data_IF_426481219043
#
_entry.id   IF_426481219043
#
_cell.length_a   1.000
_cell.length_b   1.000
_cell.length_c   1.000
_cell.angle_alpha   90.00
_cell.angle_beta   90.00
_cell.angle_gamma   90.00
#
_symmetry.space_group_name_H-M   'P 1'
#
loop_
_entity.id
_entity.type
_entity.pdbx_description
1 polymer ?
#
# COMPACT_ATOMS: atom_id res chain seq x y z
N UNK A 1 -6.20 27.83 10.68
CA UNK A 1 -7.30 27.15 9.75
C UNK A 1 -6.28 26.30 9.54
N UNK A 2 -6.40 24.49 10.47
CA UNK A 2 -5.48 23.64 9.51
C UNK A 2 -5.76 23.33 8.12
N UNK A 3 -4.96 23.68 7.38
CA UNK A 3 -4.47 22.93 6.02
C UNK A 3 -5.27 21.53 5.94
N UNK A 4 -5.82 20.86 5.60
CA UNK A 4 -6.45 19.67 5.45
C UNK A 4 -6.34 19.32 3.73
N UNK A 5 -4.91 18.54 4.32
CA UNK A 5 -4.22 18.39 2.81
C UNK A 5 -5.09 17.38 1.38
N UNK A 6 -6.13 16.87 2.14
CA UNK A 6 -7.15 15.93 1.20
C UNK A 6 -7.84 16.87 0.33
N UNK A 7 -8.13 18.11 1.02
CA UNK A 7 -9.10 18.75 0.08
C UNK A 7 -8.60 19.53 -0.64
N UNK A 8 -6.99 19.78 -0.95
CA UNK A 8 -6.08 19.98 -2.05
C UNK A 8 -6.17 19.12 -3.14
N UNK A 9 -5.78 18.00 -2.67
CA UNK A 9 -6.25 16.54 -3.27
C UNK A 9 -7.08 16.74 -4.61
N UNK A 10 -8.25 16.67 -3.77
CA UNK A 10 -9.71 16.68 -4.61
C UNK A 10 -9.45 17.69 -5.57
N UNK A 11 -9.50 18.86 -5.02
CA UNK A 11 -9.62 20.28 -6.19
C UNK A 11 -8.15 20.20 -7.41
N UNK A 12 -7.16 19.55 -7.00
CA UNK A 12 -6.22 19.55 -8.00
C UNK A 12 -6.67 18.20 -9.10
N UNK A 13 -7.32 17.33 -8.44
CA UNK A 13 -8.34 16.06 -9.83
C UNK A 13 -9.50 16.43 -10.22
N UNK A 14 -9.58 17.35 -9.86
CA UNK A 14 -11.24 18.46 -10.20
C UNK A 14 -10.57 19.12 -11.23
N UNK A 15 -9.41 19.39 -11.41
CA UNK A 15 -8.79 20.02 -12.83
C UNK A 15 -7.81 19.30 -13.56
N UNK A 16 -7.72 18.10 -13.27
CA UNK A 16 -6.61 17.49 -14.12
C UNK A 16 -7.57 16.69 -14.92
N UNK A 17 -9.29 16.19 -14.41
CA UNK A 17 -9.75 15.61 -15.13
C UNK A 17 -11.27 16.72 -15.67
N UNK A 18 -10.66 17.59 -15.99
CA UNK A 18 -11.32 18.41 -16.55
C UNK A 18 -12.64 18.69 -16.10
N UNK A 19 -12.98 18.39 -14.83
CA UNK A 19 -14.26 18.10 -14.30
C UNK A 19 -15.28 19.79 -13.75
N UNK A 20 -16.63 19.83 -14.75
CA UNK A 20 -17.77 20.95 -14.57
C UNK A 20 -18.01 20.58 -13.10
N UNK A 21 -18.32 21.91 -12.74
CA UNK A 21 -19.02 22.07 -11.53
C UNK A 21 -19.85 20.89 -11.07
N UNK A 22 -21.26 20.70 -12.36
CA UNK A 22 -22.02 20.21 -11.49
C UNK A 22 -22.00 18.23 -11.85
N UNK A 23 -20.96 18.33 -12.25
CA UNK A 23 -20.11 16.67 -12.74
C UNK A 23 -19.39 16.56 -11.31
N UNK A 24 -18.82 17.15 -10.57
CA UNK A 24 -18.34 17.52 -9.33
C UNK A 24 -19.05 17.46 -8.17
N UNK A 25 -20.00 18.33 -8.67
CA UNK A 25 -21.07 17.87 -7.13
C UNK A 25 -21.78 16.61 -7.40
N UNK A 26 -22.53 16.51 -8.48
CA UNK A 26 -23.17 14.81 -8.59
C UNK A 26 -22.07 13.84 -8.03
N UNK A 27 -20.61 13.98 -8.71
CA UNK A 27 -19.67 12.81 -7.90
C UNK A 27 -20.27 12.58 -6.58
N UNK A 28 -19.90 14.32 -5.69
CA UNK A 28 -19.52 14.09 -4.23
C UNK A 28 -20.84 13.70 -3.74
N UNK A 29 -21.90 13.94 -4.26
CA UNK A 29 -23.50 13.85 -3.56
C UNK A 29 -23.45 12.04 -3.88
N UNK A 30 -22.75 11.66 -4.93
CA UNK A 30 -22.90 9.98 -5.08
C UNK A 30 -22.17 9.37 -4.08
N UNK A 31 -21.26 9.86 -4.13
CA UNK A 31 -19.77 9.20 -3.17
C UNK A 31 -19.95 9.18 -1.56
N UNK A 32 -19.84 10.76 -1.14
CA UNK A 32 -20.21 11.00 -0.26
C UNK A 32 -21.37 11.53 0.64
N UNK A 33 -22.42 11.87 -0.14
CA UNK A 33 -23.89 12.72 0.34
C UNK A 33 -23.63 14.26 0.45
N UNK A 34 -22.67 14.69 0.29
CA UNK A 34 -22.28 16.21 0.30
C UNK A 34 -22.29 17.07 -0.67
N UNK A 35 -22.74 17.97 -0.93
CA UNK A 35 -22.60 19.42 -1.79
C UNK A 35 -21.53 19.84 -2.32
N UNK A 36 -20.43 19.88 -1.14
CA UNK A 36 -19.42 20.80 -0.84
C UNK A 36 -18.32 19.97 -0.69
N UNK A 37 -17.09 20.18 -0.82
CA UNK A 37 -15.78 19.78 -0.33
C UNK A 37 -15.76 20.06 0.80
N UNK A 38 -16.07 21.35 1.33
CA UNK A 38 -15.77 21.60 2.64
C UNK A 38 -16.62 20.71 3.61
N UNK A 39 -17.80 20.30 3.47
CA UNK A 39 -18.43 19.32 4.25
C UNK A 39 -17.79 17.97 4.15
N UNK A 40 -17.40 17.64 3.78
CA UNK A 40 -16.02 16.49 3.73
C UNK A 40 -15.48 16.20 4.97
N UNK A 41 -15.58 14.73 5.53
CA UNK A 41 -15.22 14.21 6.88
C UNK A 41 -13.88 13.68 6.67
N UNK A 42 -12.88 13.41 7.27
CA UNK A 42 -11.66 12.65 6.92
C UNK A 42 -11.39 11.19 5.92
N UNK A 43 -13.04 10.21 6.74
CA UNK A 43 -13.23 8.96 5.86
C UNK A 43 -13.59 9.11 4.37
N UNK A 44 -14.63 10.14 4.57
CA UNK A 44 -15.59 10.51 3.10
C UNK A 44 -14.03 11.32 2.21
N UNK A 45 -13.06 11.89 2.34
CA UNK A 45 -12.14 12.52 1.58
C UNK A 45 -11.58 11.07 0.75
N UNK A 46 -11.01 9.91 1.74
CA UNK A 46 -10.37 8.84 1.24
C UNK A 46 -11.87 8.06 0.07
N UNK A 47 -12.79 8.00 0.28
CA UNK A 47 -14.24 7.70 -0.55
C UNK A 47 -13.41 8.26 -2.27
N UNK A 48 -14.18 10.15 -2.06
CA UNK A 48 -13.76 10.62 -3.09
C UNK A 48 -12.27 10.41 -3.77
N UNK A 49 -11.55 10.42 -3.04
CA UNK A 49 -9.91 10.66 -4.30
C UNK A 49 -10.25 8.73 -4.44
N UNK A 50 -10.31 8.36 -3.96
CA UNK A 50 -10.81 6.83 -5.09
C UNK A 50 -11.73 6.65 -6.04
N UNK A 51 -12.55 7.06 -5.78
CA UNK A 51 -13.71 7.59 -7.11
C UNK A 51 -12.73 8.25 -7.82
N UNK A 52 -12.14 9.56 -7.81
CA UNK A 52 -11.49 9.99 -8.60
C UNK A 52 -10.38 9.30 -9.76
N UNK A 53 -9.71 8.50 -8.27
CA UNK A 53 -8.15 7.78 -9.44
C UNK A 53 -9.23 6.80 -9.79
N UNK A 54 -10.77 6.40 -9.96
CA UNK A 54 -11.16 5.16 -10.90
C UNK A 54 -11.55 5.55 -12.14
N UNK A 55 -11.54 7.51 -11.60
CA UNK A 55 -12.17 7.99 -13.19
C UNK A 55 -10.88 8.89 -14.22
N UNK A 56 -9.75 8.39 -13.61
CA UNK A 56 -8.21 8.46 -14.19
C UNK A 56 -7.43 9.60 -13.56
N UNK A 57 -7.43 9.74 -12.26
CA UNK A 57 -6.81 10.44 -11.57
C UNK A 57 -5.81 10.16 -11.00
N UNK A 58 -4.50 10.87 -11.35
CA UNK A 58 -3.61 10.15 -11.22
C UNK A 58 -2.72 10.58 -9.72
N UNK A 59 -2.93 10.09 -8.56
CA UNK A 59 -2.49 10.64 -7.49
C UNK A 59 -0.81 11.24 -7.50
N UNK A 60 0.06 12.06 -7.63
CA UNK A 60 0.91 12.82 -7.53
C UNK A 60 1.48 12.28 -6.24
N UNK A 61 0.92 12.49 -5.03
CA UNK A 61 1.47 11.83 -3.73
C UNK A 61 1.15 10.87 -3.07
N UNK A 62 1.97 9.89 -4.36
CA UNK A 62 2.57 8.96 -3.28
C UNK A 62 3.33 9.14 -2.07
N UNK A 63 2.69 9.41 -1.01
CA UNK A 63 3.21 9.51 0.46
C UNK A 63 2.49 9.75 1.47
N UNK A 64 1.51 8.50 1.56
CA UNK A 64 0.60 8.05 2.94
C UNK A 64 0.41 6.70 2.91
N UNK A 65 0.97 6.56 3.91
CA UNK A 65 0.94 5.18 4.58
C UNK A 65 0.08 4.33 4.26
N UNK A 66 0.52 2.51 3.37
CA UNK A 66 -0.11 1.79 2.76
C UNK A 66 -1.69 1.56 3.45
N UNK A 67 -2.89 2.80 2.90
CA UNK A 67 -4.00 2.09 3.09
C UNK A 67 -4.32 0.64 2.83
N UNK A 68 -4.35 -0.15 4.04
CA UNK A 68 -4.65 -1.70 3.38
C UNK A 68 -5.11 -1.82 2.23
N UNK A 69 -4.74 -1.83 1.30
CA UNK A 69 -5.15 -2.81 -0.41
C UNK A 69 -6.36 -3.69 0.57
N UNK A 70 -7.33 -3.76 0.29
CA UNK A 70 -8.28 -4.85 0.36
C UNK A 70 -7.25 -5.80 -0.28
N UNK A 71 -7.03 -7.41 0.18
CA UNK A 71 -6.56 -8.45 0.45
C UNK A 71 -7.72 -9.15 -0.55
N UNK A 72 -7.58 -8.66 -2.20
CA UNK A 72 -8.70 -9.36 -2.84
C UNK A 72 -7.58 -10.88 -3.19
N UNK A 73 -8.50 -11.61 -3.05
CA UNK A 73 -8.42 -12.69 -3.06
C UNK A 73 -7.29 -13.34 -3.70
N UNK A 74 -7.06 -14.25 -3.01
CA UNK A 74 -5.81 -15.55 -3.39
C UNK A 74 -4.41 -15.34 -3.93
N UNK A 75 -3.32 -15.08 -3.65
CA UNK A 75 -2.24 -16.29 -3.97
C UNK A 75 -1.89 -16.79 -2.95
N UNK A 76 -2.83 -17.60 -2.49
CA UNK A 76 -2.02 -18.27 -1.39
C UNK A 76 -1.05 -19.83 -1.73
N UNK A 77 -0.98 -20.06 -2.81
CA UNK A 77 0.34 -20.89 -3.11
C UNK A 77 1.35 -20.30 -3.65
N UNK A 78 1.59 -19.36 -4.06
CA UNK A 78 2.46 -18.34 -4.13
C UNK A 78 2.87 -17.88 -3.02
N UNK A 79 2.46 -17.33 -2.14
CA UNK A 79 3.03 -16.75 -0.89
C UNK A 79 3.46 -18.29 -0.15
N UNK A 80 2.53 -19.24 -0.11
CA UNK A 80 3.04 -20.54 0.54
C UNK A 80 4.63 -20.87 -0.06
N UNK A 81 4.92 -20.78 -1.54
CA UNK A 81 5.71 -21.06 -2.14
C UNK A 81 7.09 -20.12 -1.84
N UNK A 82 6.74 -18.83 -1.22
CA UNK A 82 7.67 -17.56 -0.80
C UNK A 82 8.04 -17.38 0.75
N UNK A 83 7.23 -18.07 1.57
CA UNK A 83 7.48 -18.46 3.00
C UNK A 83 8.22 -19.36 2.96
N UNK A 84 8.31 -20.83 2.22
CA UNK A 84 8.63 -22.07 2.20
C UNK A 84 10.73 -21.52 1.82
N UNK A 85 10.61 -20.60 0.84
CA UNK A 85 12.36 -20.27 0.15
C UNK A 85 12.50 -19.50 1.48
N UNK A 86 12.05 -18.25 1.93
CA UNK A 86 12.25 -17.93 3.04
C UNK A 86 12.83 -19.02 4.43
N UNK A 87 11.90 -19.86 4.35
CA UNK A 87 12.69 -20.79 5.70
C UNK A 87 13.56 -21.53 5.34
N UNK A 88 14.00 -21.76 3.61
CA UNK A 88 15.14 -22.60 3.64
C UNK A 88 16.22 -21.80 3.46
N UNK A 89 15.98 -20.69 3.02
CA UNK A 89 17.21 -19.59 2.91
C UNK A 89 17.79 -19.45 4.57
N UNK A 90 16.59 -19.33 5.35
CA UNK A 90 16.78 -19.26 7.25
C UNK A 90 17.42 -20.22 8.02
N UNK A 91 16.87 -21.67 7.18
CA UNK A 91 17.61 -23.03 7.57
C UNK A 91 18.84 -23.04 7.27
N UNK A 92 19.64 -22.33 5.85
CA UNK A 92 20.71 -22.66 5.20
C UNK A 92 21.64 -21.60 6.04
N UNK A 93 21.41 -20.49 6.59
CA UNK A 93 22.06 -19.66 7.21
C UNK A 93 21.90 -20.10 9.08
N UNK A 94 21.63 -21.09 9.33
CA UNK A 94 21.16 -21.59 10.48
C UNK A 94 20.49 -20.09 11.75
N UNK A 95 19.31 -19.58 11.06
CA UNK A 95 18.78 -18.40 11.48
C UNK A 95 17.30 -19.22 11.60
N UNK A 96 16.97 -18.11 12.94
CA UNK A 96 15.44 -18.39 13.15
C UNK A 96 14.86 -17.75 12.16
N UNK A 97 13.25 -17.46 11.82
CA UNK A 97 11.96 -17.35 11.26
C UNK A 97 11.91 -15.86 12.00
N UNK A 98 12.36 -16.07 13.36
CA UNK A 98 12.35 -14.55 13.98
C UNK A 98 13.61 -13.67 13.34
N UNK A 99 14.24 -13.89 12.32
CA UNK A 99 15.52 -13.05 12.09
C UNK A 99 14.80 -12.45 10.74
N UNK A 100 13.85 -13.26 9.93
CA UNK A 100 13.20 -12.54 9.10
C UNK A 100 11.99 -11.24 9.83
N UNK A 101 11.49 -12.16 10.68
CA UNK A 101 10.64 -10.96 11.08
C UNK A 101 11.47 -9.62 11.81
N UNK A 102 12.49 -9.88 11.90
CA UNK A 102 13.11 -8.34 12.67
C UNK A 102 13.73 -7.92 11.01
N UNK A 103 13.81 -8.53 10.05
CA UNK A 103 13.82 -7.76 8.45
C UNK A 103 12.64 -7.28 8.00
N UNK A 104 11.41 -8.16 7.95
CA UNK A 104 10.25 -7.74 7.90
C UNK A 104 10.07 -6.43 8.33
N UNK A 105 10.50 -6.26 9.65
CA UNK A 105 10.01 -4.79 10.57
C UNK A 105 10.58 -3.99 10.26
N UNK A 106 11.91 -4.22 9.45
CA UNK A 106 12.52 -2.99 9.41
C UNK A 106 12.27 -2.13 7.59
N UNK A 107 12.29 -3.02 7.06
CA UNK A 107 12.25 -2.82 5.43
C UNK A 107 10.38 -2.24 5.29
N UNK A 108 9.40 -3.10 6.06
CA UNK A 108 7.85 -2.95 5.55
C UNK A 108 7.38 -2.86 6.53
N UNK A 109 7.59 -2.54 8.71
CA UNK A 109 7.13 -2.09 9.49
C UNK A 109 6.24 -3.20 9.59
N UNK A 110 6.12 -4.35 9.08
CA UNK A 110 5.23 -5.48 9.85
C UNK A 110 6.20 -6.54 10.61
N UNK A 111 5.51 -6.53 11.40
CA UNK A 111 5.75 -7.13 12.69
C UNK A 111 6.18 -8.75 12.59
N UNK A 112 5.30 -9.49 12.02
CA UNK A 112 5.61 -10.86 11.17
C UNK A 112 4.99 -11.35 10.27
N UNK A 113 6.00 -11.94 8.95
CA UNK A 113 6.62 -12.79 8.05
C UNK A 113 5.35 -12.99 7.26
N UNK A 114 4.30 -14.13 8.18
CA UNK A 114 3.31 -14.22 7.70
C UNK A 114 2.25 -13.01 7.10
N UNK A 115 2.09 -12.12 7.65
CA UNK A 115 1.14 -11.05 7.43
C UNK A 115 1.92 -10.07 6.56
N UNK A 116 3.06 -10.48 5.66
CA UNK A 116 3.76 -9.90 4.84
C UNK A 116 2.41 -9.98 3.23
N UNK A 117 2.55 -9.97 2.21
CA UNK A 117 1.77 -9.61 1.22
C UNK A 117 3.05 -9.87 0.25
N UNK A 118 2.27 -10.83 -0.79
CA UNK A 118 3.32 -11.34 -1.85
C UNK A 118 4.47 -10.19 -2.17
N UNK A 119 4.11 -9.62 -2.42
CA UNK A 119 4.95 -8.30 -3.11
C UNK A 119 6.21 -7.74 -2.13
N UNK A 120 5.99 -7.65 -1.11
CA UNK A 120 6.74 -7.59 0.33
C UNK A 120 7.74 -9.76 0.53
N UNK A 121 6.82 -10.32 0.32
CA UNK A 121 7.47 -11.85 0.67
C UNK A 121 8.84 -11.92 -0.49
N UNK A 122 8.37 -11.03 -1.66
CA UNK A 122 9.70 -11.77 -2.52
C UNK A 122 10.62 -10.55 -2.21
N UNK A 123 10.39 -9.40 -2.04
CA UNK A 123 11.05 -8.73 -1.54
C UNK A 123 12.01 -9.02 -0.74
N UNK A 124 11.63 -9.83 0.25
CA UNK A 124 12.77 -10.17 1.30
C UNK A 124 13.21 -11.54 1.16
N UNK A 125 12.65 -12.27 0.22
CA UNK A 125 13.79 -13.25 -0.02
C UNK A 125 14.58 -12.49 -0.55
N UNK A 126 14.77 -11.06 -1.88
CA UNK A 126 15.53 -10.83 -2.41
C UNK A 126 16.96 -10.22 -1.33
N UNK A 127 16.31 -9.69 -0.31
CA UNK A 127 16.81 -9.34 0.97
C UNK A 127 17.91 -9.81 1.71
N UNK A 128 17.22 -11.72 2.11
CA UNK A 128 17.43 -12.53 2.33
C UNK A 128 19.12 -13.44 2.01
N UNK A 129 18.96 -12.84 0.47
CA UNK A 129 20.01 -13.60 -0.31
C UNK A 129 21.03 -12.95 -0.84
N UNK A 130 20.75 -11.64 -0.69
CA UNK A 130 21.81 -10.58 -0.63
C UNK A 130 22.38 -10.33 0.64
N UNK A 131 21.67 -10.94 1.88
CA UNK A 131 22.49 -10.85 2.96
C UNK A 131 23.57 -11.96 3.15
N UNK A 132 22.72 -13.39 2.26
CA UNK A 132 23.62 -14.62 2.18
C UNK A 132 24.86 -13.90 1.56
N UNK A 133 24.59 -13.51 0.58
CA UNK A 133 26.14 -13.34 -0.10
C UNK A 133 26.90 -12.17 0.17
N UNK A 134 26.68 -10.90 0.94
CA UNK A 134 27.56 -10.23 1.65
C UNK A 134 28.00 -11.07 3.43
N UNK A 135 27.94 -12.09 3.81
CA UNK A 135 28.22 -12.63 4.60
C UNK A 135 29.39 -13.59 3.97
N UNK A 136 29.33 -13.68 2.66
CA UNK A 136 30.11 -14.74 2.01
C UNK A 136 29.39 -15.96 1.44
N UNK A 137 28.71 -16.64 1.68
CA UNK A 137 27.78 -17.56 1.71
C UNK A 137 27.72 -18.24 0.01
N UNK A 138 28.87 -18.60 -0.21
CA UNK A 138 28.56 -19.19 -1.74
C UNK A 138 27.77 -20.65 -1.81
N UNK A 139 26.57 -20.34 -2.70
CA UNK A 139 25.69 -21.35 -3.33
C UNK A 139 25.72 -22.82 -3.21
#
# INVERSE_FOLDING_TARGET
>A
MAKRPGLTLIQIARRQLDMDDDAYRAMLMRTAGVESSKALTPRQIGRVLAELERLGFKSTSAKAAPAKRRQTAEPAPERAALIGKINAQLAEAERSIAYADGIARRMFQVERVEWCNPDQLRRLVAALAYDAQRHGRTR
#
